data_IF_344863234886
#
_entry.id   IF_344863234886
#
_cell.length_a   1.000
_cell.length_b   1.000
_cell.length_c   1.000
_cell.angle_alpha   90.00
_cell.angle_beta   90.00
_cell.angle_gamma   90.00
#
_symmetry.space_group_name_H-M   'P 1'
#
loop_
_entity.id
_entity.type
_entity.pdbx_description
1 polymer ?
#
# COMPACT_ATOMS: atom_id res chain seq x y z
N UNK A 1 64.31 -35.07 44.40
CA UNK A 1 63.86 -34.74 42.64
C UNK A 1 62.11 -33.50 42.63
N UNK A 2 61.78 -33.03 41.51
CA UNK A 2 61.29 -31.93 40.97
C UNK A 2 60.35 -31.62 41.86
N UNK A 3 60.30 -30.27 42.41
CA UNK A 3 59.76 -29.27 41.79
C UNK A 3 58.91 -28.79 40.99
N UNK A 4 58.07 -27.41 40.90
CA UNK A 4 57.27 -26.57 40.66
C UNK A 4 56.04 -27.12 40.37
N UNK A 5 54.84 -26.48 40.56
CA UNK A 5 55.22 -24.68 40.49
C UNK A 5 53.60 -23.58 40.79
N UNK A 6 53.63 -23.08 41.60
CA UNK A 6 52.23 -22.13 41.51
C UNK A 6 52.11 -21.46 39.77
N UNK A 7 51.25 -20.98 39.14
CA UNK A 7 50.71 -20.52 38.22
C UNK A 7 49.93 -19.93 37.76
N UNK A 8 49.86 -18.92 39.05
CA UNK A 8 49.52 -17.19 38.39
C UNK A 8 49.76 -17.53 36.38
N UNK A 9 48.90 -16.66 35.76
CA UNK A 9 48.91 -15.86 34.38
C UNK A 9 47.65 -15.40 34.13
N UNK A 10 47.66 -14.34 34.24
CA UNK A 10 48.39 -12.86 33.10
C UNK A 10 47.17 -12.63 31.87
N UNK A 11 46.30 -12.02 31.95
CA UNK A 11 46.52 -10.63 31.23
C UNK A 11 46.79 -9.99 30.36
N UNK A 12 45.42 -9.66 29.92
CA UNK A 12 45.32 -8.99 28.56
C UNK A 12 45.48 -9.08 26.98
N UNK A 13 45.30 -9.15 26.14
CA UNK A 13 45.03 -7.84 25.16
C UNK A 13 44.54 -8.15 23.39
N UNK A 14 43.46 -7.10 23.03
CA UNK A 14 43.72 -7.20 21.60
C UNK A 14 44.01 -8.46 20.62
N UNK A 15 43.15 -8.60 19.40
CA UNK A 15 43.29 -9.12 18.10
C UNK A 15 42.18 -9.03 17.27
N UNK A 16 42.25 -8.16 16.76
CA UNK A 16 40.90 -7.65 15.45
C UNK A 16 40.76 -8.98 14.15
N UNK A 17 40.06 -9.64 13.75
CA UNK A 17 40.06 -10.77 12.76
C UNK A 17 38.88 -10.36 12.18
N UNK A 18 39.16 -10.13 10.37
CA UNK A 18 38.26 -9.74 9.24
C UNK A 18 37.57 -10.83 8.69
N UNK A 19 35.85 -10.53 8.82
CA UNK A 19 35.12 -11.59 8.03
C UNK A 19 34.94 -12.95 7.31
N UNK A 20 34.07 -13.47 6.93
CA UNK A 20 32.83 -13.42 6.07
C UNK A 20 31.86 -13.72 6.18
N UNK A 21 30.68 -13.14 5.57
CA UNK A 21 29.61 -13.36 5.35
C UNK A 21 28.85 -14.95 5.89
N UNK A 22 27.63 -15.31 6.65
CA UNK A 22 27.08 -16.07 6.50
C UNK A 22 25.96 -15.99 7.23
N UNK A 23 24.59 -15.77 7.17
CA UNK A 23 23.56 -15.88 7.88
C UNK A 23 23.45 -15.30 9.40
N UNK A 24 23.59 -13.82 9.54
CA UNK A 24 22.71 -13.25 10.58
C UNK A 24 21.40 -13.83 9.64
N UNK A 25 20.80 -14.83 10.16
CA UNK A 25 19.00 -14.64 10.00
C UNK A 25 18.83 -14.28 12.05
N UNK A 26 19.05 -12.79 12.14
CA UNK A 26 18.52 -12.36 13.45
C UNK A 26 17.20 -12.88 13.14
N UNK A 27 16.68 -13.59 13.92
CA UNK A 27 15.42 -14.18 14.17
C UNK A 27 15.16 -12.79 15.45
N UNK A 28 14.51 -11.37 14.95
CA UNK A 28 14.81 -10.44 16.04
C UNK A 28 12.88 -11.31 16.37
N UNK A 29 12.95 -11.37 17.53
CA UNK A 29 12.03 -12.24 18.60
C UNK A 29 11.98 -10.19 18.89
N UNK A 30 10.85 -9.77 17.98
CA UNK A 30 10.18 -8.76 18.58
C UNK A 30 8.71 -9.13 17.80
N UNK A 31 7.69 -9.40 18.80
CA UNK A 31 6.53 -9.60 18.48
C UNK A 31 5.64 -8.67 17.94
N UNK A 32 6.15 -7.75 16.40
CA UNK A 32 5.26 -7.01 15.89
C UNK A 32 4.92 -7.66 14.78
N UNK A 33 4.14 -7.23 14.12
CA UNK A 33 3.67 -8.03 12.37
C UNK A 33 5.40 -7.23 11.54
N UNK A 34 5.30 -7.68 10.38
CA UNK A 34 6.00 -7.82 9.77
C UNK A 34 5.60 -5.84 8.72
N UNK A 35 6.76 -5.14 9.02
CA UNK A 35 6.46 -3.40 8.32
C UNK A 35 5.38 -3.73 7.23
N UNK A 36 6.39 -4.23 6.50
CA UNK A 36 5.77 -3.57 5.10
C UNK A 36 4.03 -4.49 5.18
N UNK A 37 3.47 -5.40 6.17
CA UNK A 37 1.86 -5.57 6.13
C UNK A 37 1.73 -4.21 6.56
N UNK A 38 2.26 -3.72 7.68
CA UNK A 38 1.72 -2.58 8.40
C UNK A 38 1.34 -1.44 7.32
N UNK A 39 2.99 -1.29 6.36
CA UNK A 39 2.36 -0.45 5.50
C UNK A 39 1.62 -0.34 4.73
N UNK A 40 0.96 -1.46 4.20
CA UNK A 40 0.52 -1.68 3.07
C UNK A 40 -1.30 -1.69 3.34
N UNK A 41 -1.29 -2.03 5.23
CA UNK A 41 -2.78 -1.58 5.33
C UNK A 41 -2.78 -0.03 6.01
N UNK A 42 -2.05 0.58 6.45
CA UNK A 42 -2.19 2.41 6.18
C UNK A 42 -2.47 2.75 4.85
N UNK A 43 -1.53 2.36 3.57
CA UNK A 43 -1.80 2.43 2.34
C UNK A 43 -3.52 2.16 1.97
N UNK A 44 -3.76 0.90 2.07
CA UNK A 44 -5.09 0.49 2.09
C UNK A 44 -5.91 1.03 2.90
N UNK A 45 -6.06 1.65 3.97
CA UNK A 45 -6.50 2.57 5.04
C UNK A 45 -6.76 4.08 4.45
N UNK A 46 -5.39 4.56 4.06
CA UNK A 46 -5.66 6.07 3.77
C UNK A 46 -6.46 6.37 1.90
N UNK A 47 -5.85 5.09 1.50
CA UNK A 47 -6.70 4.90 -0.07
C UNK A 47 -8.44 5.43 0.25
N UNK A 48 -8.86 3.93 1.16
CA UNK A 48 -10.18 4.36 1.20
C UNK A 48 -10.76 5.35 1.96
N UNK A 49 -10.23 6.44 2.86
CA UNK A 49 -10.52 7.75 3.28
C UNK A 49 -10.78 8.52 2.20
N UNK A 50 -9.33 8.40 0.97
CA UNK A 50 -9.23 9.61 0.30
C UNK A 50 -10.70 9.31 -1.17
N UNK A 51 -10.62 7.65 -1.45
CA UNK A 51 -11.83 7.34 -2.05
C UNK A 51 -12.99 8.07 -1.88
N UNK A 52 -13.60 7.72 -0.39
CA UNK A 52 -14.99 8.79 0.20
C UNK A 52 -14.78 10.01 -0.26
N UNK A 53 -13.55 10.80 -0.10
CA UNK A 53 -13.56 11.99 -0.34
C UNK A 53 -13.64 12.32 -1.90
N UNK A 54 -13.40 11.56 -2.82
CA UNK A 54 -12.83 11.53 -4.04
C UNK A 54 -14.20 11.09 -4.60
N UNK A 55 -15.05 10.01 -4.55
CA UNK A 55 -15.92 9.48 -5.17
C UNK A 55 -16.89 10.60 -5.66
N UNK A 56 -17.27 11.53 -5.14
CA UNK A 56 -18.05 12.72 -5.83
C UNK A 56 -17.53 13.19 -7.26
N UNK A 57 -15.69 13.45 -7.17
CA UNK A 57 -15.02 13.92 -8.61
C UNK A 57 -15.63 12.73 -9.85
N UNK A 58 -15.73 11.67 -9.56
CA UNK A 58 -15.77 10.81 -10.66
C UNK A 58 -17.09 10.78 -11.10
N UNK A 59 -17.89 10.82 -10.39
CA UNK A 59 -19.62 10.75 -10.49
C UNK A 59 -19.73 12.12 -11.50
N UNK A 60 -19.04 13.12 -11.18
CA UNK A 60 -19.09 14.19 -12.07
C UNK A 60 -18.84 14.29 -13.50
N UNK A 61 -18.05 12.81 -13.82
CA UNK A 61 -17.80 12.79 -15.38
C UNK A 61 -19.20 11.82 -15.96
N UNK A 62 -19.81 11.37 -14.97
CA UNK A 62 -21.02 10.77 -15.54
C UNK A 62 -22.26 10.37 -14.64
N UNK A 63 -23.22 11.83 -14.64
CA UNK A 63 -23.72 12.28 -14.00
C UNK A 63 -25.33 10.83 -13.95
N UNK A 64 -25.56 10.53 -13.20
CA UNK A 64 -26.92 9.50 -13.01
C UNK A 64 -26.85 8.51 -13.21
N UNK A 65 -25.62 7.61 -13.02
CA UNK A 65 -25.25 6.51 -13.18
C UNK A 65 -25.92 5.80 -12.37
N UNK A 66 -25.12 6.04 -10.86
CA UNK A 66 -25.37 4.71 -10.13
C UNK A 66 -25.69 6.37 -8.32
N UNK A 67 -26.49 5.61 -7.38
CA UNK A 67 -26.47 6.24 -6.69
C UNK A 67 -25.06 6.03 -5.65
N UNK A 68 -24.69 7.17 -5.11
CA UNK A 68 -23.20 7.34 -4.95
C UNK A 68 -22.99 6.64 -3.77
N UNK A 69 -23.49 5.83 -2.87
CA UNK A 69 -23.13 5.10 -1.83
C UNK A 69 -22.40 3.63 -2.62
N UNK A 70 -23.06 3.68 -4.16
CA UNK A 70 -22.53 1.94 -4.35
C UNK A 70 -21.17 2.36 -5.02
N UNK A 71 -20.93 3.43 -6.01
CA UNK A 71 -20.13 3.43 -6.64
C UNK A 71 -18.84 4.04 -5.37
N UNK A 72 -18.59 4.50 -4.28
CA UNK A 72 -17.81 4.77 -3.15
C UNK A 72 -17.67 3.00 -2.65
N UNK A 73 -18.38 2.15 -2.48
CA UNK A 73 -17.63 0.98 -1.62
C UNK A 73 -16.75 0.19 -3.06
N UNK A 74 -17.33 0.19 -4.33
CA UNK A 74 -16.83 -0.08 -5.63
C UNK A 74 -14.98 0.43 -5.93
N UNK A 75 -15.27 2.03 -5.65
CA UNK A 75 -13.92 2.79 -5.92
C UNK A 75 -13.04 2.24 -4.24
N UNK A 76 -13.69 1.78 -2.97
CA UNK A 76 -12.80 1.41 -2.15
C UNK A 76 -12.45 -0.24 -2.16
N UNK A 77 -13.03 -1.03 -2.91
CA UNK A 77 -12.80 -2.73 -3.12
C UNK A 77 -11.40 -1.98 -4.44
N UNK A 78 -11.28 -1.35 -5.38
CA UNK A 78 -10.38 -0.94 -5.89
C UNK A 78 -9.50 -0.64 -5.78
N UNK A 79 -9.52 0.06 -4.92
CA UNK A 79 -8.37 0.97 -3.92
C UNK A 79 -7.86 -0.23 -2.99
N UNK A 80 -8.26 -1.50 -2.44
CA UNK A 80 -7.76 -2.22 -1.21
C UNK A 80 -7.36 -3.40 -2.09
N UNK A 81 -7.87 -3.07 -3.66
CA UNK A 81 -7.02 -4.69 -4.41
C UNK A 81 -5.77 -3.80 -4.87
N UNK A 82 -6.06 -2.61 -5.52
CA UNK A 82 -4.71 -2.04 -5.38
C UNK A 82 -3.45 -2.02 -4.13
N UNK A 83 -3.73 -1.81 -3.09
CA UNK A 83 -2.96 -1.43 -1.80
C UNK A 83 -2.55 -2.84 -2.23
N UNK A 84 -3.30 -4.38 -1.54
CA UNK A 84 -2.13 -5.32 -1.51
C UNK A 84 -1.83 -6.55 -2.66
N UNK A 85 -2.52 -5.77 -4.15
CA UNK A 85 -1.65 -6.63 -4.98
C UNK A 85 -0.54 -5.55 -5.90
N UNK A 86 -0.76 -4.34 -6.27
CA UNK A 86 0.61 -3.43 -6.85
C UNK A 86 0.78 -2.98 -5.07
N UNK A 87 0.30 -2.39 -4.38
CA UNK A 87 0.83 -1.67 -3.47
C UNK A 87 1.87 -2.43 -2.34
N UNK A 88 1.94 -3.92 -2.48
CA UNK A 88 2.91 -4.48 -1.74
C UNK A 88 4.51 -4.49 -2.96
N UNK A 89 3.63 -5.03 -3.88
CA UNK A 89 4.97 -4.96 -5.35
C UNK A 89 5.77 -3.56 -5.07
N UNK A 90 5.07 -2.59 -4.94
CA UNK A 90 5.43 -1.30 -4.77
C UNK A 90 6.47 -0.93 -3.75
N UNK A 91 5.81 -1.75 -2.54
CA UNK A 91 6.38 -1.54 -1.49
C UNK A 91 7.61 -1.88 -1.78
N UNK A 92 8.10 -3.37 -1.76
CA UNK A 92 9.09 -4.71 -1.84
C UNK A 92 10.08 -3.08 -3.01
N UNK A 93 9.64 -2.88 -4.18
CA UNK A 93 10.41 -2.09 -5.09
C UNK A 93 11.23 -1.51 -4.29
N UNK A 94 10.57 -0.19 -3.32
CA UNK A 94 11.22 0.75 -2.82
C UNK A 94 12.08 0.40 -1.84
N UNK A 95 11.56 -0.31 -0.93
CA UNK A 95 12.62 -1.03 -0.45
C UNK A 95 13.70 -1.33 -0.57
N UNK A 96 13.85 -2.29 -1.69
CA UNK A 96 15.02 -2.89 -2.91
C UNK A 96 15.72 -1.18 -2.77
N UNK A 97 15.21 -0.12 -3.13
CA UNK A 97 15.56 0.99 -4.01
C UNK A 97 16.14 1.94 -2.44
N UNK A 98 15.59 1.82 -1.36
CA UNK A 98 15.91 2.34 -0.35
C UNK A 98 17.05 1.98 0.57
N UNK A 99 17.81 0.38 0.18
CA UNK A 99 18.71 0.21 0.61
C UNK A 99 20.09 0.72 -0.10
N UNK A 100 19.77 1.61 -1.21
CA UNK A 100 20.72 1.61 -2.11
C UNK A 100 20.89 3.59 -2.42
N UNK A 101 20.15 4.07 -1.14
CA UNK A 101 19.52 5.56 -1.65
C UNK A 101 20.18 6.11 0.17
N UNK A 102 20.40 7.31 0.11
CA UNK A 102 20.24 8.05 1.55
C UNK A 102 19.27 8.30 2.38
N UNK A 103 18.89 8.05 3.77
CA UNK A 103 17.61 8.06 4.51
C UNK A 103 16.36 9.31 4.20
N UNK A 104 17.53 10.61 3.43
CA UNK A 104 16.43 11.64 3.42
C UNK A 104 15.51 11.51 2.27
N UNK A 105 15.96 10.72 1.38
CA UNK A 105 15.31 10.96 -0.08
C UNK A 105 14.42 9.92 0.10
N UNK A 106 14.19 8.71 0.80
CA UNK A 106 13.20 7.32 1.25
C UNK A 106 11.95 7.88 1.08
N UNK A 107 10.97 8.86 1.64
CA UNK A 107 10.52 9.18 1.84
C UNK A 107 9.38 9.55 0.36
N UNK A 108 10.38 10.98 0.04
CA UNK A 108 9.93 10.91 -1.45
C UNK A 108 10.06 10.04 -2.75
N UNK A 109 10.20 8.94 -2.53
CA UNK A 109 10.81 7.67 -3.52
C UNK A 109 9.58 6.92 -3.73
N UNK A 110 9.34 7.21 -1.88
CA UNK A 110 7.65 6.11 -1.93
C UNK A 110 6.64 6.85 -2.31
N UNK A 111 6.63 8.21 -2.09
CA UNK A 111 5.48 9.04 -2.57
C UNK A 111 5.34 9.05 -4.35
N UNK A 112 6.81 9.17 -4.75
CA UNK A 112 6.55 9.01 -6.19
C UNK A 112 6.12 7.82 -6.90
N UNK A 113 6.78 6.96 -6.67
CA UNK A 113 6.34 5.15 -6.98
C UNK A 113 4.81 4.77 -6.64
N UNK A 114 4.23 5.60 -4.88
CA UNK A 114 3.01 5.66 -5.09
C UNK A 114 2.18 6.16 -5.74
N UNK A 115 2.12 7.48 -6.38
CA UNK A 115 2.01 8.34 -7.40
C UNK A 115 1.88 7.98 -8.89
N UNK A 116 2.53 7.64 -9.00
CA UNK A 116 2.69 6.71 -10.53
C UNK A 116 2.04 5.53 -10.44
N UNK A 117 2.39 4.29 -9.64
CA UNK A 117 1.23 3.12 -9.29
C UNK A 117 -0.37 3.43 -8.94
N UNK A 118 -0.69 4.22 -8.22
CA UNK A 118 -1.84 4.78 -8.61
C UNK A 118 -2.84 5.38 -9.57
N UNK A 119 -1.97 6.28 -10.50
CA UNK A 119 -2.07 7.11 -11.22
C UNK A 119 -2.52 6.09 -12.43
N UNK A 120 -1.82 5.24 -12.95
CA UNK A 120 -1.73 3.80 -13.79
C UNK A 120 -3.23 3.62 -13.71
N UNK A 121 -2.87 3.38 -12.44
CA UNK A 121 -3.95 1.65 -11.94
C UNK A 121 -5.32 2.75 -11.67
N UNK A 122 -4.97 3.57 -11.77
CA UNK A 122 -6.87 4.88 -11.99
C UNK A 122 -7.06 4.90 -13.14
N UNK A 123 -6.34 5.27 -13.90
CA UNK A 123 -6.33 5.24 -15.91
C UNK A 123 -6.76 3.95 -16.61
N UNK A 124 -6.09 2.65 -16.25
CA UNK A 124 -6.47 1.51 -17.06
C UNK A 124 -7.56 0.98 -15.56
N UNK A 125 -7.47 0.88 -14.76
CA UNK A 125 -8.21 -0.43 -13.89
C UNK A 125 -9.70 0.33 -13.47
N UNK A 126 -9.50 1.64 -12.54
CA UNK A 126 -11.08 2.44 -12.11
C UNK A 126 -11.52 2.82 -13.52
N UNK A 127 -11.18 3.59 -14.43
CA UNK A 127 -11.81 3.99 -15.33
C UNK A 127 -12.24 2.30 -16.54
N UNK A 128 -11.26 1.82 -16.23
CA UNK A 128 -11.76 0.39 -17.01
C UNK A 128 -12.68 -0.09 -16.78
N UNK A 129 -13.36 -0.10 -15.47
CA UNK A 129 -14.51 -0.96 -14.73
C UNK A 129 -15.61 0.15 -14.49
N UNK A 130 -15.46 1.96 -14.78
CA UNK A 130 -16.26 2.70 -15.26
C UNK A 130 -16.79 2.39 -16.62
N UNK A 131 -15.86 2.38 -17.42
CA UNK A 131 -16.22 2.11 -18.79
C UNK A 131 -17.38 0.96 -19.41
N UNK A 132 -16.79 -0.31 -18.69
CA UNK A 132 -17.53 -1.57 -18.07
C UNK A 132 -18.65 -1.79 -18.19
N UNK A 133 -19.15 -0.71 -17.15
CA UNK A 133 -20.11 -0.30 -16.58
C UNK A 133 -21.58 0.81 -17.59
N UNK A 134 -20.53 1.90 -17.93
CA UNK A 134 -21.17 2.92 -18.31
C UNK A 134 -21.13 3.13 -20.26
N UNK A 135 -20.64 1.94 -20.76
CA UNK A 135 -20.58 1.56 -22.01
C UNK A 135 -21.77 0.88 -22.51
N UNK A 136 -22.51 -0.08 -21.93
CA UNK A 136 -23.66 -0.80 -22.09
C UNK A 136 -24.97 0.29 -21.68
N UNK A 137 -24.37 1.01 -20.82
CA UNK A 137 -25.88 1.95 -20.16
C UNK A 137 -25.82 3.28 -20.88
N UNK A 138 -24.88 4.22 -21.47
CA UNK A 138 -25.20 5.19 -21.69
C UNK A 138 -24.45 5.41 -23.53
N UNK A 139 -23.46 4.42 -24.08
CA UNK A 139 -23.06 4.48 -24.93
C UNK A 139 -22.00 5.45 -25.08
N UNK A 140 -21.03 6.14 -23.43
CA UNK A 140 -20.28 6.78 -24.20
C UNK A 140 -18.76 6.32 -23.36
N UNK A 141 -18.09 6.36 -24.15
CA UNK A 141 -16.79 6.17 -23.31
C UNK A 141 -16.12 7.69 -22.89
N UNK A 142 -15.71 7.65 -21.76
CA UNK A 142 -15.06 8.52 -20.86
C UNK A 142 -14.17 9.27 -21.62
N UNK A 143 -14.01 10.68 -21.37
CA UNK A 143 -13.51 11.74 -22.76
C UNK A 143 -11.62 11.47 -22.41
N UNK A 144 -11.26 11.81 -23.31
CA UNK A 144 -9.47 11.92 -22.95
C UNK A 144 -9.38 12.82 -22.05
N UNK A 145 -9.90 13.74 -21.94
CA UNK A 145 -10.18 15.00 -20.56
C UNK A 145 -10.32 14.36 -19.54
N UNK A 146 -11.49 13.72 -19.76
CA UNK A 146 -11.79 13.34 -17.95
C UNK A 146 -10.81 11.97 -17.56
N UNK A 147 -10.23 11.30 -18.49
CA UNK A 147 -9.08 10.22 -18.37
C UNK A 147 -7.60 11.21 -17.48
N UNK A 148 -7.38 11.93 -17.90
CA UNK A 148 -6.48 12.87 -17.22
C UNK A 148 -7.02 13.38 -16.24
N UNK A 149 -8.24 13.90 -15.76
CA UNK A 149 -8.35 14.27 -14.65
C UNK A 149 -8.71 13.38 -13.57
N UNK A 150 -9.25 11.82 -14.06
CA UNK A 150 -8.79 10.72 -13.30
C UNK A 150 -7.67 10.37 -12.85
N UNK A 151 -6.34 10.20 -13.45
CA UNK A 151 -5.39 9.80 -13.86
C UNK A 151 -4.25 10.93 -12.50
N UNK A 152 -4.51 12.48 -12.54
CA UNK A 152 -3.93 13.31 -11.84
C UNK A 152 -4.76 13.33 -10.40
N UNK A 153 -6.11 12.76 -10.01
CA UNK A 153 -6.71 12.80 -9.12
C UNK A 153 -6.04 11.64 -8.23
N UNK A 154 -5.64 10.22 -9.11
CA UNK A 154 -5.33 9.09 -8.95
C UNK A 154 -3.80 9.01 -8.45
N UNK A 155 -2.86 10.10 -8.44
CA UNK A 155 -1.73 10.27 -8.46
C UNK A 155 -1.33 11.33 -7.47
N UNK A 156 -2.02 11.96 -7.27
CA UNK A 156 -2.45 12.32 -5.42
C UNK A 156 -2.80 11.62 -4.07
N UNK A 157 -4.03 10.97 -4.85
CA UNK A 157 -4.03 9.36 -3.86
C UNK A 157 -3.06 8.51 -3.59
N UNK A 158 -2.40 7.82 -4.78
CA UNK A 158 -1.21 7.72 -4.75
C UNK A 158 -0.17 8.16 -3.62
N UNK A 159 -0.12 9.40 -4.02
CA UNK A 159 1.05 10.26 -3.22
C UNK A 159 0.76 10.03 -1.72
N UNK A 160 -0.38 10.86 -1.69
CA UNK A 160 -0.33 10.43 0.20
C UNK A 160 -0.79 9.35 0.79
N UNK A 161 -0.70 8.23 0.10
CA UNK A 161 -0.96 7.38 0.68
C UNK A 161 0.64 6.89 0.89
N UNK A 162 1.61 6.46 0.12
CA UNK A 162 2.73 6.07 0.13
C UNK A 162 3.23 7.41 1.22
N UNK A 163 2.76 8.39 0.58
CA UNK A 163 3.62 9.44 2.01
C UNK A 163 3.01 8.99 3.48
N UNK A 164 1.65 8.95 3.83
CA UNK A 164 1.28 8.22 5.16
C UNK A 164 2.62 7.24 5.50
N UNK A 165 2.13 5.97 4.74
CA UNK A 165 2.83 4.84 4.53
C UNK A 165 4.57 4.99 5.19
N UNK A 166 5.20 5.65 4.56
CA UNK A 166 6.68 5.83 4.82
C UNK A 166 6.87 6.53 6.29
N UNK A 167 5.67 7.21 6.46
CA UNK A 167 5.95 8.14 7.75
C UNK A 167 5.34 7.70 9.18
N UNK A 168 4.18 7.20 8.76
CA UNK A 168 3.80 5.85 10.01
C UNK A 168 4.16 4.50 10.12
N UNK A 169 4.82 4.11 9.16
CA UNK A 169 4.79 2.31 8.73
C UNK A 169 5.80 1.83 10.58
N UNK A 170 6.87 2.62 10.48
CA UNK A 170 7.98 2.16 11.58
C UNK A 170 7.15 2.71 13.15
N UNK A 171 5.76 3.68 13.41
CA UNK A 171 5.54 3.79 14.78
C UNK A 171 4.20 2.97 14.88
N UNK A 172 3.54 2.84 13.80
CA UNK A 172 2.32 2.00 13.96
C UNK A 172 3.14 0.42 14.03
N UNK A 173 3.68 -0.07 13.60
CA UNK A 173 4.38 -1.44 13.42
C UNK A 173 3.95 -1.85 15.33
N UNK A 174 4.36 -0.97 16.17
CA UNK A 174 4.18 -1.21 17.74
C UNK A 174 2.72 -1.44 17.81
N UNK A 175 1.55 -1.09 17.52
CA UNK A 175 -0.28 -1.63 17.92
C UNK A 175 -0.38 -2.38 16.70
N UNK A 176 0.14 -3.38 16.63
CA UNK A 176 -0.10 -4.89 15.85
C UNK A 176 -1.73 -4.98 15.85
N UNK A 177 -2.48 -4.83 16.92
CA UNK A 177 -3.93 -5.37 17.09
C UNK A 177 -4.93 -3.82 16.28
N UNK A 178 -4.19 -2.46 16.76
CA UNK A 178 -5.27 -1.95 15.80
C UNK A 178 -4.97 -1.87 14.25
N UNK A 179 -3.54 -2.30 14.06
CA UNK A 179 -3.80 -2.31 12.76
C UNK A 179 -4.08 -3.41 11.83
N UNK A 180 -4.30 -4.60 12.76
CA UNK A 180 -5.10 -5.93 12.49
C UNK A 180 -6.80 -5.60 12.22
N UNK A 181 -6.82 -4.94 12.86
CA UNK A 181 -8.54 -4.79 12.99
C UNK A 181 -8.88 -3.24 12.08
N UNK A 182 -7.76 -2.67 11.57
CA UNK A 182 -7.67 -1.69 11.06
C UNK A 182 -7.85 -2.49 9.50
N UNK A 183 -7.17 -3.64 9.02
CA UNK A 183 -6.71 -4.25 8.15
C UNK A 183 -8.12 -5.25 8.20
N UNK A 184 -9.01 -5.74 8.88
CA UNK A 184 -9.65 -6.43 8.83
C UNK A 184 -11.06 -5.79 7.93
N UNK A 185 -11.23 -4.92 8.87
CA UNK A 185 -12.53 -3.25 8.11
C UNK A 185 -11.78 -3.20 6.99
N UNK A 186 -10.88 -2.67 6.72
CA UNK A 186 -10.88 -2.63 5.10
C UNK A 186 -11.30 -3.61 4.46
N UNK A 187 -10.94 -5.31 4.73
CA UNK A 187 -11.22 -6.33 3.63
C UNK A 187 -12.95 -6.39 4.01
N UNK A 188 -13.15 -6.26 4.69
CA UNK A 188 -14.40 -6.65 5.01
C UNK A 188 -15.40 -5.23 4.10
N UNK A 189 -15.04 -3.95 4.03
CA UNK A 189 -15.59 -3.21 3.37
C UNK A 189 -15.29 -3.28 1.55
N UNK A 190 -14.05 -4.37 1.43
CA UNK A 190 -14.06 -4.67 0.13
C UNK A 190 -14.77 -5.73 -0.48
N UNK A 191 -15.04 -6.63 0.97
CA UNK A 191 -16.05 -7.61 0.40
C UNK A 191 -17.43 -7.23 0.02
N UNK A 192 -17.61 -6.14 0.81
CA UNK A 192 -19.21 -5.41 0.98
C UNK A 192 -19.06 -4.55 -0.61
N UNK A 193 -18.24 -4.05 -0.81
CA UNK A 193 -18.22 -3.10 -2.23
C UNK A 193 -18.05 -4.30 -3.37
N UNK A 194 -17.27 -5.63 -3.41
CA UNK A 194 -17.84 -6.79 -4.19
C UNK A 194 -18.68 -7.29 -4.41
N UNK A 195 -19.74 -7.54 -3.16
CA UNK A 195 -21.13 -8.01 -3.66
C UNK A 195 -22.34 -6.74 -4.31
N UNK A 196 -21.57 -5.21 -4.13
CA UNK A 196 -22.57 -4.05 -4.70
C UNK A 196 -22.28 -4.08 -5.85
N UNK A 197 -20.81 -4.24 -6.56
CA UNK A 197 -20.72 -4.59 -7.53
C UNK A 197 -21.41 -5.21 -8.86
N UNK A 198 -21.32 -7.05 -8.05
CA UNK A 198 -22.20 -7.97 -8.44
C UNK A 198 -23.36 -7.69 -8.75
N UNK A 199 -24.14 -7.35 -7.83
CA UNK A 199 -25.44 -6.66 -7.82
C UNK A 199 -25.54 -5.59 -9.05
N UNK A 200 -24.88 -4.62 -8.84
CA UNK A 200 -25.17 -3.48 -10.20
C UNK A 200 -24.66 -4.44 -11.78
N UNK A 201 -23.28 -5.13 -11.95
CA UNK A 201 -23.01 -5.51 -12.78
C UNK A 201 -24.47 -6.57 -13.61
N UNK A 202 -25.41 -7.12 -12.63
CA UNK A 202 -26.42 -8.07 -12.35
C UNK A 202 -27.75 -6.88 -12.94
N UNK A 203 -27.91 -5.98 -12.69
CA UNK A 203 -28.69 -5.09 -13.33
C UNK A 203 -28.58 -4.08 -14.26
N UNK A 204 -27.53 -4.10 -14.63
CA UNK A 204 -26.57 -3.58 -15.94
C UNK A 204 -27.38 -4.85 -17.45
N UNK A 205 -26.89 -6.02 -17.29
CA UNK A 205 -27.05 -7.00 -18.06
C UNK A 205 -28.37 -8.48 -17.74
N UNK A 206 -29.46 -7.64 -16.93
CA UNK A 206 -30.66 -7.79 -17.46
C UNK A 206 -31.81 -7.67 -17.76
#
# INVERSE_FOLDING_TARGET
MASKGTAVKASNTHESTVTPAGSSVQVHGESGMPVMLVQAIIIAATLCVCELVCSPIYLSFTPGLFPIGSWVLVAMLLAVAFAYVVGFALLWCAESFAYRMKRKLQPVVYSLIGAVGFAVWTIWVVLGFMNMIAGPVLGQTVSHHDTIVAGVNGAMLGFASFFFASTLGERLAKYTKVMIAIGVITVLLAIAGGFLFAAMYQSVHA
#
